data_IF_806357964863
#
_entry.id   IF_806357964863
#
_cell.length_a   1.000
_cell.length_b   1.000
_cell.length_c   1.000
_cell.angle_alpha   90.00
_cell.angle_beta   90.00
_cell.angle_gamma   90.00
#
_symmetry.space_group_name_H-M   'P 1'
#
loop_
_entity.id
_entity.type
_entity.pdbx_description
1 polymer ?
#
# COMPACT_ATOMS: atom_id res chain seq x y z
N UNK A 1 26.17 -35.27 41.86
CA UNK A 1 26.28 -34.76 40.50
C UNK A 1 25.76 -33.09 40.69
N UNK A 2 26.46 -32.16 39.77
CA UNK A 2 26.33 -30.92 39.57
C UNK A 2 24.94 -30.53 39.15
N UNK A 3 23.90 -29.67 39.44
CA UNK A 3 22.66 -29.43 38.72
C UNK A 3 23.15 -28.04 38.65
N UNK A 4 23.77 -27.86 37.10
CA UNK A 4 23.69 -26.37 36.28
C UNK A 4 22.56 -25.46 37.07
N UNK A 5 22.02 -24.37 37.10
CA UNK A 5 21.28 -23.64 37.28
C UNK A 5 21.45 -22.79 35.53
N UNK A 6 20.57 -22.72 34.84
CA UNK A 6 20.31 -21.50 33.90
C UNK A 6 19.99 -20.52 34.89
N UNK A 7 20.99 -19.47 34.52
CA UNK A 7 20.42 -18.07 34.41
C UNK A 7 19.70 -17.47 33.32
N UNK A 8 18.80 -17.33 32.89
CA UNK A 8 18.31 -16.63 31.45
C UNK A 8 17.77 -15.74 31.71
N UNK A 9 19.07 -14.60 31.04
CA UNK A 9 19.18 -13.02 31.45
C UNK A 9 17.73 -12.61 30.14
N UNK A 10 17.13 -12.10 31.03
CA UNK A 10 15.75 -11.30 30.08
C UNK A 10 16.69 -9.97 29.72
N UNK A 11 16.09 -9.93 28.98
CA UNK A 11 16.83 -8.32 28.30
C UNK A 11 15.49 -7.71 27.84
N UNK A 12 15.23 -6.91 28.81
CA UNK A 12 13.79 -5.60 28.59
C UNK A 12 14.73 -4.79 27.43
N UNK A 13 13.69 -4.83 26.47
CA UNK A 13 13.67 -4.30 25.27
C UNK A 13 12.90 -3.07 25.77
N UNK A 14 13.99 -1.74 26.19
CA UNK A 14 13.23 -0.48 26.63
C UNK A 14 13.00 0.02 25.12
N UNK A 15 11.76 0.15 24.54
CA UNK A 15 11.31 0.82 23.63
C UNK A 15 10.84 2.50 24.06
N UNK A 16 11.63 3.05 23.74
CA UNK A 16 12.01 4.59 24.31
C UNK A 16 11.23 5.38 23.48
N UNK A 17 9.79 5.55 23.73
CA UNK A 17 8.88 6.10 22.65
C UNK A 17 9.10 7.87 22.86
N UNK A 18 9.58 7.88 22.01
CA UNK A 18 10.26 9.39 22.42
C UNK A 18 9.01 10.23 21.14
N UNK A 19 8.05 10.70 22.17
CA UNK A 19 6.55 11.28 21.56
C UNK A 19 7.20 12.51 20.94
N UNK A 20 7.56 12.73 19.53
CA UNK A 20 7.43 13.78 18.92
C UNK A 20 6.41 14.34 18.86
N UNK A 21 5.55 15.53 19.26
CA UNK A 21 4.22 15.85 18.89
C UNK A 21 4.49 16.32 17.70
N UNK A 22 3.33 15.96 16.67
CA UNK A 22 2.96 15.70 15.24
C UNK A 22 2.90 17.78 15.23
N UNK A 23 3.61 18.39 13.91
CA UNK A 23 2.75 19.56 13.73
C UNK A 23 1.60 19.04 12.89
N UNK A 24 0.33 19.54 13.39
CA UNK A 24 -0.78 19.89 12.83
C UNK A 24 -0.87 20.68 11.34
N UNK A 25 -1.00 20.27 9.91
CA UNK A 25 -1.26 21.10 9.20
C UNK A 25 -2.70 21.13 8.43
N UNK A 26 -3.32 22.47 8.62
CA UNK A 26 -4.86 22.79 8.35
C UNK A 26 -4.68 23.43 6.89
N UNK A 27 -3.40 23.71 6.25
CA UNK A 27 -3.49 25.09 5.09
C UNK A 27 -2.77 24.59 4.02
N UNK A 28 -2.51 25.10 3.06
CA UNK A 28 -1.13 24.98 1.89
C UNK A 28 0.13 25.17 2.27
N UNK A 29 0.14 26.87 3.56
CA UNK A 29 1.16 27.11 3.73
C UNK A 29 1.92 26.25 4.96
N UNK A 30 0.98 25.76 5.55
CA UNK A 30 1.57 24.42 6.17
C UNK A 30 2.24 23.77 5.50
N UNK A 31 1.59 23.28 4.48
CA UNK A 31 2.33 21.88 3.37
C UNK A 31 3.70 22.77 3.21
N UNK A 32 3.54 23.49 2.59
CA UNK A 32 5.09 24.58 2.09
C UNK A 32 5.71 24.81 3.23
N UNK A 33 5.61 24.70 4.47
CA UNK A 33 6.56 24.67 5.42
C UNK A 33 7.25 23.60 5.79
N UNK A 34 6.85 22.56 5.31
CA UNK A 34 7.32 21.22 6.02
C UNK A 34 9.27 20.73 5.58
N UNK A 35 9.55 21.06 6.48
CA UNK A 35 10.95 20.71 6.87
C UNK A 35 11.57 19.47 7.22
N UNK A 36 12.60 18.41 6.85
CA UNK A 36 13.11 17.40 7.35
C UNK A 36 13.44 17.54 9.10
N UNK A 37 13.56 15.92 9.09
CA UNK A 37 14.02 15.77 10.62
C UNK A 37 12.74 15.76 11.50
N UNK A 38 11.17 16.00 10.88
CA UNK A 38 10.02 16.39 11.64
C UNK A 38 8.75 15.80 11.39
N UNK A 39 7.96 15.37 12.40
CA UNK A 39 6.52 14.86 11.89
C UNK A 39 5.30 15.93 11.93
N UNK A 40 4.64 15.66 10.59
CA UNK A 40 3.41 16.17 10.33
C UNK A 40 2.27 16.00 10.32
N UNK A 41 0.67 16.01 10.71
CA UNK A 41 -0.30 15.18 10.64
C UNK A 41 -0.71 16.02 9.91
N UNK A 42 -1.95 15.97 8.72
CA UNK A 42 -2.85 16.48 7.74
C UNK A 42 -4.31 16.66 9.03
N UNK A 43 -5.14 17.60 9.52
CA UNK A 43 -6.30 17.98 10.13
C UNK A 43 -7.03 18.27 8.89
N UNK A 44 -7.13 18.37 7.29
CA UNK A 44 -7.98 18.72 6.68
C UNK A 44 -7.44 18.44 4.63
N UNK A 45 -8.42 18.41 4.33
CA UNK A 45 -8.56 17.91 2.90
C UNK A 45 -7.90 19.57 2.41
N UNK A 46 -6.78 19.62 1.56
CA UNK A 46 -6.40 20.25 0.67
C UNK A 46 -6.57 20.38 -0.59
N UNK A 47 -7.35 21.52 -1.34
CA UNK A 47 -7.23 21.70 -2.71
C UNK A 47 -6.01 22.33 -3.49
N UNK A 48 -5.19 21.90 -3.93
CA UNK A 48 -3.67 22.28 -4.18
C UNK A 48 -3.46 23.28 -5.69
N UNK A 49 -4.99 23.58 -6.39
CA UNK A 49 -5.06 23.91 -7.14
C UNK A 49 -4.65 26.06 -7.73
N UNK A 50 -4.47 26.69 -6.23
CA UNK A 50 -3.90 27.35 -6.56
C UNK A 50 -1.93 27.79 -6.66
N UNK A 51 -1.37 26.38 -6.65
CA UNK A 51 -0.12 25.85 -6.74
C UNK A 51 0.03 25.96 -8.31
N UNK A 52 1.01 26.03 -8.75
CA UNK A 52 1.22 26.44 -9.89
C UNK A 52 1.81 25.44 -10.51
N UNK A 53 3.51 24.98 -10.05
CA UNK A 53 3.92 24.02 -10.28
C UNK A 53 4.93 23.69 -9.22
N UNK A 54 3.85 22.02 -8.13
CA UNK A 54 4.26 21.53 -7.25
C UNK A 54 4.10 22.29 -5.96
N UNK A 55 4.57 21.53 -4.91
CA UNK A 55 4.98 22.31 -3.64
C UNK A 55 5.87 23.42 -3.28
N UNK A 56 7.02 22.86 -4.37
CA UNK A 56 8.28 23.87 -3.99
C UNK A 56 8.72 23.38 -2.18
N UNK A 57 8.68 22.33 -1.87
CA UNK A 57 9.04 21.54 -0.79
C UNK A 57 10.55 21.18 -1.81
N UNK A 58 11.36 21.50 -1.21
CA UNK A 58 12.63 20.52 -1.87
C UNK A 58 13.03 19.30 -1.08
N UNK A 59 14.23 18.78 -0.82
CA UNK A 59 14.20 17.47 -0.63
C UNK A 59 14.22 17.14 1.10
N UNK A 60 13.77 15.77 1.04
CA UNK A 60 13.17 16.14 2.56
C UNK A 60 13.90 14.47 3.12
N UNK A 61 14.87 15.11 4.21
CA UNK A 61 14.97 13.69 4.82
C UNK A 61 14.67 13.34 5.93
N UNK A 62 14.16 11.96 6.94
CA UNK A 62 13.69 11.83 7.75
C UNK A 62 12.42 12.37 8.36
N UNK A 63 11.40 12.90 7.17
CA UNK A 63 9.67 13.25 7.41
C UNK A 63 8.80 11.62 7.76
N UNK A 64 8.56 12.31 9.09
CA UNK A 64 7.00 11.37 8.80
C UNK A 64 5.67 12.49 8.65
N UNK A 65 5.26 11.76 7.42
CA UNK A 65 4.04 12.76 6.70
C UNK A 65 2.44 12.05 7.25
N UNK A 66 1.77 11.68 8.21
CA UNK A 66 0.66 11.42 8.57
C UNK A 66 -0.38 12.09 7.51
N UNK A 67 -0.77 11.76 6.67
CA UNK A 67 -1.91 11.95 5.49
C UNK A 67 -3.42 12.59 6.61
N UNK A 68 -3.41 11.35 7.43
CA UNK A 68 -4.52 10.96 8.91
C UNK A 68 -5.92 10.55 7.60
N UNK A 69 -5.77 9.63 6.57
CA UNK A 69 -6.66 9.97 5.56
C UNK A 69 -7.30 10.69 4.69
N UNK A 70 -6.94 12.15 5.03
CA UNK A 70 -7.10 13.40 4.22
C UNK A 70 -6.47 13.54 2.74
N UNK A 71 -7.06 14.46 2.06
CA UNK A 71 -7.19 14.20 0.92
C UNK A 71 -6.07 15.16 0.25
N UNK A 72 -5.06 15.60 -0.51
CA UNK A 72 -4.51 16.54 -1.67
C UNK A 72 -4.93 16.75 -2.90
N UNK A 73 -5.67 17.81 -3.42
CA UNK A 73 -6.52 17.44 -4.58
C UNK A 73 -5.28 18.34 -5.35
N UNK A 74 -5.61 18.44 -7.01
CA UNK A 74 -5.48 19.28 -7.97
C UNK A 74 -4.21 19.72 -8.31
N UNK A 75 -3.53 19.22 -7.79
CA UNK A 75 -1.64 19.67 -7.72
C UNK A 75 -1.24 19.33 -9.11
N UNK A 76 -0.67 20.50 -9.55
CA UNK A 76 0.15 20.56 -10.88
C UNK A 76 1.22 20.37 -10.63
N UNK A 77 2.13 19.53 -11.40
CA UNK A 77 3.82 19.81 -11.45
C UNK A 77 3.95 19.72 -12.85
N UNK A 78 4.80 20.94 -13.88
CA UNK A 78 4.97 20.48 -14.88
C UNK A 78 6.52 21.03 -14.84
N UNK A 79 7.47 19.82 -14.80
CA UNK A 79 8.52 20.02 -14.25
C UNK A 79 9.77 19.17 -15.06
N UNK A 80 11.31 19.77 -15.89
CA UNK A 80 11.88 18.71 -15.82
C UNK A 80 12.74 17.70 -14.85
N UNK A 81 12.23 17.53 -14.39
CA UNK A 81 13.41 17.23 -13.12
C UNK A 81 12.57 16.05 -11.78
N UNK A 82 12.21 15.72 -10.52
CA UNK A 82 11.53 14.76 -10.07
C UNK A 82 10.45 15.32 -9.63
N UNK A 83 9.12 14.84 -10.68
CA UNK A 83 7.63 15.18 -10.37
C UNK A 83 7.24 13.92 -9.21
N UNK A 84 6.43 15.17 -8.58
CA UNK A 84 5.42 14.17 -7.21
C UNK A 84 4.93 15.51 -5.94
N UNK A 85 4.40 15.18 -5.39
CA UNK A 85 3.84 15.98 -4.45
C UNK A 85 5.11 16.47 -3.47
N UNK A 86 5.92 15.66 -3.47
CA UNK A 86 7.84 15.33 -3.06
C UNK A 86 8.54 15.63 -4.59
N UNK A 87 9.80 15.90 -4.01
CA UNK A 87 10.58 15.58 -5.31
C UNK A 87 11.32 14.92 -4.48
N UNK A 88 12.37 14.60 -3.93
CA UNK A 88 13.01 13.76 -3.56
C UNK A 88 12.82 13.36 -1.94
N UNK A 89 12.59 12.02 -1.65
CA UNK A 89 12.58 11.72 -0.65
C UNK A 89 14.21 10.54 0.64
N UNK A 90 14.52 10.93 1.41
CA UNK A 90 15.29 10.34 2.08
C UNK A 90 15.08 9.80 3.38
N UNK A 91 14.58 8.53 4.06
CA UNK A 91 14.51 8.27 5.30
C UNK A 91 13.05 8.51 5.99
N UNK A 92 12.05 8.83 4.65
CA UNK A 92 11.03 9.08 5.28
C UNK A 92 9.75 8.16 5.47
N UNK A 93 9.01 8.67 6.53
CA UNK A 93 7.68 7.84 5.98
C UNK A 93 6.38 8.73 5.71
N UNK A 94 6.25 8.38 4.28
CA UNK A 94 4.49 9.24 3.93
C UNK A 94 3.50 7.80 3.98
N UNK A 95 2.38 8.11 4.70
CA UNK A 95 1.30 7.19 5.28
C UNK A 95 0.17 7.84 5.36
N UNK A 96 -1.08 7.06 4.79
CA UNK A 96 -2.40 7.51 5.38
C UNK A 96 -3.15 8.61 4.32
N UNK A 97 -2.30 8.63 3.53
CA UNK A 97 -2.60 9.98 2.75
C UNK A 97 -3.36 10.11 1.25
N UNK A 98 -3.91 10.31 0.88
CA UNK A 98 -4.59 10.49 -0.49
C UNK A 98 -4.48 11.52 -1.36
N UNK A 99 -4.11 11.38 -2.59
CA UNK A 99 -3.62 11.99 -3.47
C UNK A 99 -4.83 12.03 -5.15
N UNK A 100 -5.50 13.63 -5.45
CA UNK A 100 -6.69 12.83 -6.13
C UNK A 100 -6.25 13.97 -7.39
N UNK A 101 -7.01 13.83 -8.42
CA UNK A 101 -7.84 15.26 -9.72
C UNK A 101 -5.99 16.10 -9.83
N UNK A 102 -4.70 15.28 -10.00
CA UNK A 102 -3.55 15.60 -10.16
C UNK A 102 -2.77 15.45 -11.71
N UNK A 103 -2.06 16.47 -12.33
CA UNK A 103 -1.28 17.01 -13.52
C UNK A 103 0.36 16.95 -13.19
N UNK A 104 1.00 15.61 -13.30
CA UNK A 104 2.53 15.59 -13.06
C UNK A 104 3.18 15.33 -13.77
N UNK A 105 4.41 16.43 -14.88
CA UNK A 105 5.15 15.63 -15.27
C UNK A 105 6.65 15.95 -14.88
N UNK A 106 7.34 14.77 -15.10
CA UNK A 106 9.04 14.75 -14.65
C UNK A 106 10.36 13.96 -15.15
N UNK A 107 11.62 14.10 -15.19
CA UNK A 107 11.87 13.13 -15.74
C UNK A 107 12.16 11.99 -14.92
N UNK A 108 11.73 11.85 -13.66
CA UNK A 108 11.45 10.99 -12.84
C UNK A 108 9.86 11.24 -11.97
N UNK A 109 8.65 10.50 -12.29
CA UNK A 109 7.73 11.24 -11.49
C UNK A 109 6.66 10.27 -11.20
N UNK A 110 6.34 10.74 -10.09
CA UNK A 110 4.96 9.69 -9.41
C UNK A 110 3.98 10.73 -8.47
N UNK A 111 2.93 10.31 -8.08
CA UNK A 111 1.60 11.20 -7.28
C UNK A 111 2.36 11.51 -6.26
N UNK A 112 3.51 10.98 -5.25
CA UNK A 112 4.28 11.43 -4.17
C UNK A 112 5.36 11.44 -4.20
N UNK A 113 6.07 11.11 -4.91
CA UNK A 113 7.62 11.67 -5.17
C UNK A 113 8.02 10.72 -6.81
N UNK A 114 9.12 12.20 -7.25
CA UNK A 114 10.07 11.31 -8.18
C UNK A 114 11.35 10.55 -8.11
N UNK A 115 11.74 10.67 -6.84
CA UNK A 115 12.84 9.72 -6.20
C UNK A 115 12.62 9.50 -4.71
N UNK A 116 12.36 8.25 -4.36
CA UNK A 116 12.91 7.79 -2.66
C UNK A 116 13.85 7.16 -2.41
N UNK A 117 14.65 6.99 -1.31
CA UNK A 117 15.76 6.31 -1.12
C UNK A 117 15.23 6.14 0.91
N UNK A 118 15.74 4.36 0.90
CA UNK A 118 15.34 4.10 2.72
C UNK A 118 13.76 4.76 2.93
N UNK A 119 12.84 4.34 2.07
CA UNK A 119 11.75 5.59 2.56
C UNK A 119 10.75 4.49 2.88
N UNK A 120 9.32 4.39 3.14
CA UNK A 120 8.61 3.82 3.79
C UNK A 120 6.90 4.76 2.84
N UNK A 121 6.00 4.09 2.12
CA UNK A 121 4.82 4.75 1.88
C UNK A 121 3.73 3.57 2.04
N UNK A 122 2.96 4.04 3.22
CA UNK A 122 1.87 3.06 3.49
C UNK A 122 0.57 3.75 3.40
N UNK A 123 -0.53 2.82 2.92
CA UNK A 123 -2.00 3.07 2.60
C UNK A 123 -2.15 4.66 1.85
N UNK A 124 -1.34 4.86 1.20
CA UNK A 124 -1.49 5.86 0.08
C UNK A 124 -2.39 5.27 -1.24
N UNK A 125 -3.18 6.34 -1.54
CA UNK A 125 -3.68 5.93 -2.94
C UNK A 125 -3.72 7.45 -3.62
N UNK A 126 -3.52 7.14 -4.97
CA UNK A 126 -3.70 8.44 -6.07
C UNK A 126 -4.54 7.65 -6.93
N UNK A 127 -5.28 9.18 -7.19
CA UNK A 127 -6.88 8.32 -8.22
C UNK A 127 -6.74 9.55 -9.11
N UNK A 128 -7.48 9.60 -10.06
CA UNK A 128 -7.98 10.28 -10.80
C UNK A 128 -6.81 11.53 -11.73
N UNK A 129 -5.35 10.79 -11.31
CA UNK A 129 -4.25 11.73 -12.21
C UNK A 129 -4.09 11.19 -13.12
N UNK A 130 -3.02 12.02 -13.98
CA UNK A 130 -2.14 12.28 -14.76
C UNK A 130 -0.71 12.02 -14.93
N UNK A 131 0.43 11.15 -15.00
CA UNK A 131 1.26 11.55 -14.55
C UNK A 131 1.95 11.18 -16.30
N UNK A 132 3.45 11.80 -16.53
CA UNK A 132 3.75 11.90 -17.78
C UNK A 132 5.48 12.14 -17.56
N UNK A 133 6.10 10.52 -17.60
CA UNK A 133 7.57 10.96 -17.59
C UNK A 133 8.69 10.74 -18.83
N UNK A 134 9.54 11.91 -18.42
CA UNK A 134 10.29 11.40 -20.03
C UNK A 134 11.49 10.80 -19.41
N UNK A 135 11.04 9.50 -18.48
CA UNK A 135 12.18 8.73 -17.95
C UNK A 135 11.44 7.07 -17.32
N UNK A 136 11.36 7.89 -15.99
CA UNK A 136 10.98 6.74 -15.19
C UNK A 136 10.01 6.93 -14.63
N UNK A 137 8.82 6.32 -14.63
CA UNK A 137 7.59 6.55 -14.36
C UNK A 137 6.65 5.94 -13.23
N UNK A 138 6.00 6.12 -12.32
CA UNK A 138 5.43 5.36 -11.14
C UNK A 138 4.29 6.25 -10.59
N UNK A 139 3.31 5.30 -10.04
CA UNK A 139 1.58 5.88 -10.26
C UNK A 139 2.43 6.63 -9.12
N UNK A 140 2.76 5.92 -7.59
CA UNK A 140 3.40 6.42 -6.64
C UNK A 140 4.29 7.28 -6.39
N UNK A 141 5.38 6.20 -6.85
CA UNK A 141 7.12 6.87 -6.86
C UNK A 141 7.77 6.61 -8.35
N UNK A 142 8.52 7.50 -8.85
CA UNK A 142 9.20 7.13 -9.90
C UNK A 142 10.18 6.16 -9.67
N UNK A 143 11.21 6.14 -8.85
CA UNK A 143 12.28 5.66 -8.63
C UNK A 143 12.44 5.51 -7.06
N UNK A 144 12.81 4.02 -6.66
CA UNK A 144 12.79 3.48 -5.12
C UNK A 144 14.04 2.71 -5.12
N UNK A 145 14.97 3.19 -3.82
CA UNK A 145 15.87 2.20 -3.31
C UNK A 145 15.80 1.71 -1.77
N UNK A 146 15.94 1.17 -1.55
CA UNK A 146 15.50 0.55 -0.39
C UNK A 146 14.60 1.03 0.14
N UNK A 147 13.36 0.95 -0.22
CA UNK A 147 11.90 1.83 -0.06
C UNK A 147 11.25 0.61 0.39
N UNK A 148 10.11 1.19 0.89
CA UNK A 148 8.78 -0.09 1.01
C UNK A 148 7.93 0.54 0.42
N UNK A 149 6.47 -0.10 -0.18
CA UNK A 149 5.79 0.64 -1.15
C UNK A 149 4.13 -0.77 -0.01
N UNK A 150 3.34 -0.25 0.85
CA UNK A 150 2.79 -1.22 1.30
C UNK A 150 0.86 -0.72 1.23
N UNK A 151 -0.03 -1.30 1.14
CA UNK A 151 -1.31 -0.78 0.88
C UNK A 151 -1.56 0.35 -0.07
N UNK A 152 -0.72 0.20 -1.09
CA UNK A 152 -1.38 1.69 -1.72
C UNK A 152 -2.02 1.30 -3.11
N UNK A 153 -2.83 2.14 -3.47
CA UNK A 153 -3.58 1.89 -4.59
C UNK A 153 -3.11 3.47 -5.43
N UNK A 154 -3.29 2.61 -6.99
CA UNK A 154 -3.17 3.99 -8.10
C UNK A 154 -4.64 3.66 -9.15
N UNK A 155 -4.95 4.29 -9.68
CA UNK A 155 -6.20 4.73 -10.71
C UNK A 155 -6.05 6.22 -11.51
N UNK A 156 -6.05 5.76 -12.70
CA UNK A 156 -5.74 6.83 -13.66
C UNK A 156 -4.79 6.93 -14.60
N UNK A 157 -3.76 7.54 -15.04
CA UNK A 157 -2.96 7.60 -16.42
C UNK A 157 -1.96 7.22 -15.46
N UNK A 158 -0.64 6.57 -16.34
CA UNK A 158 1.03 6.68 -15.77
C UNK A 158 1.18 6.35 -17.39
N UNK A 159 1.97 7.47 -17.87
CA UNK A 159 2.73 7.24 -18.90
C UNK A 159 4.68 7.49 -18.72
N UNK A 160 5.41 6.96 -19.56
CA UNK A 160 6.69 7.23 -19.54
C UNK A 160 7.41 6.93 -20.65
N UNK A 161 8.63 7.09 -20.50
CA UNK A 161 9.88 7.04 -21.64
C UNK A 161 10.33 5.60 -21.43
N UNK A 162 10.84 5.31 -20.40
CA UNK A 162 11.77 3.95 -20.35
C UNK A 162 11.32 2.66 -19.33
N UNK A 163 11.09 3.37 -17.60
CA UNK A 163 10.81 2.39 -16.77
C UNK A 163 9.47 3.16 -16.40
N UNK A 164 9.08 2.42 -16.85
CA UNK A 164 6.87 2.87 -16.30
C UNK A 164 6.15 1.56 -15.47
N UNK A 165 6.04 1.97 -14.23
CA UNK A 165 5.22 0.89 -13.78
C UNK A 165 3.86 1.68 -13.07
N UNK A 166 2.52 0.96 -13.18
CA UNK A 166 1.79 1.60 -12.31
C UNK A 166 1.81 1.84 -10.70
N UNK A 167 2.25 1.58 -10.03
CA UNK A 167 2.85 1.83 -8.96
C UNK A 167 4.63 2.60 -8.92
N UNK A 168 5.37 1.63 -9.41
CA UNK A 168 6.91 2.54 -9.06
C UNK A 168 7.35 1.88 -10.46
N UNK A 169 8.28 2.85 -11.23
CA UNK A 169 8.91 2.91 -12.61
C UNK A 169 9.90 1.70 -12.31
N UNK A 170 11.20 2.09 -11.27
CA UNK A 170 12.49 1.46 -11.13
C UNK A 170 12.58 1.16 -9.25
N UNK A 171 12.70 -0.16 -9.22
CA UNK A 171 13.28 -0.86 -8.38
C UNK A 171 14.33 -1.29 -8.05
N UNK A 172 15.16 -1.18 -6.60
CA UNK A 172 16.63 -1.51 -6.24
C UNK A 172 16.84 -1.29 -4.73
N UNK A 173 17.98 -1.91 -4.47
CA UNK A 173 18.49 -2.05 -3.45
C UNK A 173 17.64 -2.52 -2.02
N UNK A 174 17.00 -3.74 -3.02
CA UNK A 174 16.24 -4.73 -1.60
C UNK A 174 15.08 -3.86 -1.52
N UNK A 175 14.58 -3.00 -2.00
CA UNK A 175 12.62 -2.56 -2.28
C UNK A 175 11.71 -3.42 -2.72
N UNK A 176 10.43 -3.14 -2.21
CA UNK A 176 9.19 -3.86 -1.84
C UNK A 176 8.17 -3.00 -2.14
N UNK A 177 7.36 -4.10 -3.05
CA UNK A 177 6.12 -3.27 -3.10
C UNK A 177 4.69 -4.67 -2.64
N UNK A 178 4.05 -4.61 -1.56
CA UNK A 178 3.31 -5.31 -0.70
C UNK A 178 2.10 -5.19 -0.56
N UNK A 179 0.90 -5.59 -0.78
CA UNK A 179 -0.10 -5.64 -0.34
C UNK A 179 -1.13 -4.75 -1.43
N UNK A 180 -0.81 -4.51 -2.33
CA UNK A 180 -0.85 -2.92 -3.33
C UNK A 180 -1.56 -3.49 -4.85
N UNK A 181 -2.63 -2.30 -4.94
CA UNK A 181 -2.74 -2.85 -6.54
C UNK A 181 -2.91 -1.17 -7.80
N UNK A 182 -3.11 -1.74 -8.63
CA UNK A 182 -3.88 -0.32 -9.75
C UNK A 182 -4.57 -0.82 -10.51
N UNK A 183 -5.48 0.07 -10.59
CA UNK A 183 -6.04 -0.15 -12.14
C UNK A 183 -5.74 1.02 -13.19
N UNK A 184 -4.75 1.16 -13.13
CA UNK A 184 -4.30 2.88 -14.11
C UNK A 184 -3.88 1.95 -15.24
N UNK A 185 -4.56 2.74 -16.30
CA UNK A 185 -3.68 2.44 -17.72
C UNK A 185 -2.23 2.96 -17.66
N UNK A 186 -1.47 1.85 -18.05
CA UNK A 186 0.34 2.01 -17.87
C UNK A 186 0.94 1.96 -18.94
N UNK A 187 1.47 3.11 -19.66
CA UNK A 187 2.31 2.95 -21.08
C UNK A 187 3.42 3.70 -20.78
N UNK A 188 4.47 2.97 -22.14
CA UNK A 188 5.78 3.55 -21.93
C UNK A 188 5.94 3.69 -23.51
N UNK A 189 6.30 4.83 -24.16
CA UNK A 189 6.56 4.67 -25.88
C UNK A 189 8.02 3.88 -26.42
N UNK A 190 9.06 3.55 -25.08
CA UNK A 190 10.11 2.88 -25.18
C UNK A 190 9.74 1.58 -24.42
N UNK A 191 10.57 1.07 -23.89
CA UNK A 191 11.13 -0.21 -23.58
C UNK A 191 10.79 -1.08 -21.86
N UNK A 192 10.77 -0.64 -21.26
CA UNK A 192 9.72 -1.61 -19.75
C UNK A 192 8.87 -1.00 -19.25
N UNK A 193 7.18 -1.70 -19.31
CA UNK A 193 6.74 -1.24 -18.74
C UNK A 193 5.53 -2.86 -17.82
N UNK A 194 5.45 -2.31 -16.99
CA UNK A 194 4.86 -3.17 -15.97
C UNK A 194 3.47 -2.85 -15.39
N UNK A 195 2.64 -3.47 -15.15
CA UNK A 195 1.77 -3.29 -14.27
C UNK A 195 2.02 -2.67 -12.70
N UNK A 196 2.39 -3.32 -11.83
CA UNK A 196 3.35 -2.97 -10.75
C UNK A 196 4.71 -2.07 -10.88
N UNK A 197 5.43 -2.56 -11.32
CA UNK A 197 7.04 -2.26 -11.34
C UNK A 197 7.73 -2.25 -13.01
N UNK A 198 8.23 -0.78 -13.87
CA UNK A 198 8.73 -1.03 -14.82
C UNK A 198 9.94 -2.39 -14.67
N UNK A 199 10.36 -1.66 -13.90
CA UNK A 199 11.81 -2.43 -14.10
C UNK A 199 12.46 -3.11 -12.51
N UNK A 200 12.83 -4.41 -12.38
CA UNK A 200 13.52 -4.38 -11.16
C UNK A 200 15.19 -4.89 -10.99
N UNK A 201 15.89 -4.08 -10.25
CA UNK A 201 17.51 -4.48 -10.48
C UNK A 201 17.61 -6.13 -9.38
N UNK A 202 19.01 -6.21 -9.43
CA UNK A 202 18.75 -7.51 -8.77
C UNK A 202 19.43 -6.97 -7.43
N UNK A 203 18.80 -6.76 -6.58
CA UNK A 203 19.18 -6.28 -5.17
C UNK A 203 17.75 -7.01 -4.09
N UNK A 204 17.71 -8.01 -3.98
CA UNK A 204 16.31 -8.90 -3.58
C UNK A 204 15.03 -8.06 -3.74
N UNK A 205 14.84 -7.53 -4.10
CA UNK A 205 13.98 -6.62 -4.43
C UNK A 205 12.44 -7.58 -4.66
N UNK A 206 11.39 -6.87 -4.02
CA UNK A 206 9.78 -8.09 -3.96
C UNK A 206 8.71 -7.58 -4.13
N UNK A 207 8.09 -8.17 -4.48
CA UNK A 207 6.47 -7.45 -5.10
C UNK A 207 5.69 -9.02 -5.05
N UNK A 208 4.75 -8.56 -3.30
CA UNK A 208 3.86 -9.91 -3.01
C UNK A 208 2.57 -9.19 -2.72
N UNK A 209 1.58 -10.12 -2.99
CA UNK A 209 0.24 -10.05 -2.82
C UNK A 209 -0.19 -8.67 -3.33
N UNK A 210 0.06 -8.32 -4.85
CA UNK A 210 -0.22 -7.73 -5.83
C UNK A 210 -1.32 -7.94 -6.91
N UNK A 211 -1.78 -6.80 -7.39
CA UNK A 211 -2.39 -6.83 -9.17
C UNK A 211 -2.56 -5.39 -9.35
N UNK A 212 -2.69 -5.91 -10.92
CA UNK A 212 -2.80 -4.90 -12.00
C UNK A 212 -4.22 -5.26 -12.76
N UNK A 213 -4.72 -4.49 -12.86
CA UNK A 213 -5.84 -4.35 -13.35
C UNK A 213 -6.51 -3.66 -15.33
N UNK A 214 -5.50 -2.33 -15.11
CA UNK A 214 -5.78 -1.65 -15.84
C UNK A 214 -4.83 -2.07 -17.25
N UNK A 215 -4.65 -1.11 -18.38
CA UNK A 215 -4.34 -2.12 -19.66
C UNK A 215 -2.47 -1.34 -19.68
N UNK A 216 -2.14 -2.34 -19.73
CA UNK A 216 -0.39 -2.49 -20.03
C UNK A 216 0.18 -2.15 -21.39
N UNK A 217 1.04 -1.02 -21.88
CA UNK A 217 1.44 -1.06 -23.29
C UNK A 217 2.70 -0.74 -23.50
N UNK A 218 3.91 -1.14 -24.25
CA UNK A 218 5.35 -0.62 -24.79
C UNK A 218 5.16 -0.07 -26.17
N UNK A 219 5.70 0.85 -26.44
CA UNK A 219 5.67 1.14 -27.64
C UNK A 219 7.06 0.43 -28.55
N UNK A 220 8.30 -0.28 -27.50
CA UNK A 220 9.69 -0.65 -27.94
C UNK A 220 9.77 -2.39 -27.13
N UNK A 221 9.39 -2.27 -26.07
CA UNK A 221 10.16 -3.33 -25.63
C UNK A 221 9.32 -4.36 -24.83
N UNK A 222 9.50 -4.17 -23.49
CA UNK A 222 8.92 -5.80 -22.86
C UNK A 222 7.92 -5.39 -21.45
N UNK A 223 6.89 -6.22 -21.76
CA UNK A 223 5.39 -5.62 -21.24
C UNK A 223 5.20 -6.71 -20.37
N UNK A 224 5.24 -6.82 -19.44
CA UNK A 224 4.85 -7.62 -17.99
C UNK A 224 3.41 -7.03 -17.19
N UNK A 225 2.70 -7.93 -17.17
CA UNK A 225 1.04 -7.30 -16.66
C UNK A 225 1.45 -7.04 -14.75
N UNK A 226 2.39 -7.67 -14.58
CA UNK A 226 2.80 -7.27 -12.90
C UNK A 226 4.24 -6.61 -13.17
N UNK A 227 5.18 -7.05 -13.75
CA UNK A 227 6.55 -6.25 -13.79
C UNK A 227 7.33 -6.59 -15.75
N UNK A 228 7.58 -5.10 -15.86
CA UNK A 228 8.11 -4.81 -17.30
C UNK A 228 9.31 -6.01 -17.28
N UNK A 229 10.49 -5.58 -16.83
CA UNK A 229 11.63 -6.65 -16.99
C UNK A 229 12.21 -6.53 -15.30
N UNK A 230 13.14 -7.70 -15.35
CA UNK A 230 14.20 -7.50 -14.43
C UNK A 230 15.70 -7.83 -15.16
N UNK A 231 16.64 -7.65 -14.44
CA UNK A 231 17.79 -7.65 -14.46
C UNK A 231 18.99 -7.84 -13.64
N UNK A 232 20.41 -8.65 -13.99
CA UNK A 232 21.22 -9.24 -13.20
C UNK A 232 21.54 -10.21 -13.27
N UNK A 233 23.07 -10.53 -12.96
CA UNK A 233 23.51 -12.14 -12.82
C UNK A 233 23.11 -12.95 -11.81
N UNK A 234 24.19 -14.11 -11.37
CA UNK A 234 23.72 -15.06 -10.76
C UNK A 234 23.66 -15.13 -9.37
N UNK A 235 23.15 -14.30 -8.66
CA UNK A 235 23.25 -13.92 -7.10
C UNK A 235 22.37 -13.27 -6.20
N UNK A 236 21.38 -12.66 -7.07
CA UNK A 236 19.97 -11.74 -6.49
C UNK A 236 18.91 -12.15 -7.21
N UNK A 237 17.74 -11.67 -7.16
CA UNK A 237 16.69 -12.13 -8.22
C UNK A 237 15.44 -11.40 -7.43
N UNK A 238 14.54 -10.68 -8.17
CA UNK A 238 13.84 -10.26 -7.88
C UNK A 238 12.22 -11.23 -8.01
N UNK A 239 12.06 -10.72 -6.58
CA UNK A 239 11.08 -11.96 -5.81
C UNK A 239 9.54 -12.10 -6.20
N UNK A 240 8.88 -12.33 -6.84
CA UNK A 240 7.49 -11.84 -7.26
C UNK A 240 6.71 -12.95 -6.86
N UNK A 241 5.48 -12.82 -5.77
CA UNK A 241 4.61 -14.05 -5.05
C UNK A 241 3.00 -13.44 -4.71
N UNK A 242 2.33 -14.57 -4.89
CA UNK A 242 0.97 -14.04 -4.77
C UNK A 242 0.46 -12.77 -5.48
N UNK A 243 0.79 -12.73 -6.71
CA UNK A 243 -0.01 -11.78 -7.41
C UNK A 243 -0.70 -11.99 -8.31
N UNK A 244 -1.38 -11.24 -8.78
CA UNK A 244 -2.27 -11.26 -10.28
C UNK A 244 -2.60 -10.56 -11.37
N UNK A 245 -2.39 -11.05 -12.51
CA UNK A 245 -2.42 -10.05 -13.70
C UNK A 245 -3.75 -10.05 -13.88
N UNK A 246 -4.77 -9.12 -13.85
CA UNK A 246 -6.21 -9.01 -14.10
C UNK A 246 -6.49 -8.18 -15.48
N UNK A 247 -5.59 -7.55 -16.13
CA UNK A 247 -5.81 -6.72 -17.40
C UNK A 247 -6.61 -7.55 -18.28
N UNK A 248 -7.31 -6.76 -18.93
CA UNK A 248 -7.88 -6.88 -19.92
C UNK A 248 -7.10 -7.46 -21.17
N UNK A 249 -5.82 -6.22 -21.75
CA UNK A 249 -4.99 -6.27 -22.74
C UNK A 249 -3.88 -5.74 -22.07
N UNK A 250 -2.69 -7.05 -23.20
CA UNK A 250 -1.19 -6.71 -23.24
C UNK A 250 -0.92 -6.08 -23.87
N UNK A 251 -0.32 -4.77 -24.38
CA UNK A 251 0.16 -4.53 -25.99
C UNK A 251 1.84 -4.29 -25.59
N UNK A 252 2.34 -4.73 -26.74
CA UNK A 252 3.91 -4.54 -27.35
C UNK A 252 4.09 -4.72 -28.30
N UNK A 253 5.19 -3.43 -28.88
CA UNK A 253 5.60 -3.10 -30.72
C UNK A 253 6.96 -3.24 -30.23
N UNK A 254 7.45 -4.63 -30.09
CA UNK A 254 8.58 -4.89 -29.77
C UNK A 254 8.91 -6.04 -31.27
N UNK A 255 10.35 -5.83 -32.11
CA UNK A 255 11.13 -7.06 -32.52
C UNK A 255 11.22 -8.23 -31.71
N UNK A 256 11.25 -8.55 -30.27
CA UNK A 256 11.22 -9.44 -29.76
C UNK A 256 10.15 -9.99 -28.59
N UNK A 257 10.25 -11.39 -28.29
CA UNK A 257 8.82 -11.83 -27.78
C UNK A 257 8.96 -11.34 -26.04
N UNK A 258 8.48 -10.96 -25.54
CA UNK A 258 8.76 -10.59 -24.09
C UNK A 258 7.21 -9.69 -23.93
N UNK A 259 6.35 -10.10 -23.98
CA UNK A 259 4.82 -9.32 -23.49
C UNK A 259 4.52 -11.32 -22.89
N UNK A 260 4.36 -11.12 -21.35
CA UNK A 260 3.98 -12.44 -20.50
C UNK A 260 3.26 -11.36 -19.27
N UNK A 261 2.11 -12.40 -18.95
CA UNK A 261 1.15 -11.97 -17.82
C UNK A 261 1.77 -11.75 -16.82
N UNK A 262 2.82 -12.35 -15.62
CA UNK A 262 3.86 -11.84 -14.40
C UNK A 262 4.92 -10.77 -15.50
N UNK A 263 6.03 -11.38 -15.71
CA UNK A 263 6.84 -10.58 -16.09
C UNK A 263 7.64 -10.43 -17.54
N UNK A 264 7.20 -9.72 -18.46
CA UNK A 264 8.00 -9.11 -19.80
C UNK A 264 9.29 -9.68 -19.93
N UNK A 265 10.49 -9.44 -19.07
CA UNK A 265 11.75 -10.10 -19.23
C UNK A 265 12.29 -10.65 -17.66
N UNK A 266 12.26 -11.80 -17.37
CA UNK A 266 12.58 -12.62 -16.72
C UNK A 266 13.77 -13.32 -16.16
N UNK A 267 14.91 -12.40 -16.51
CA UNK A 267 15.91 -12.67 -16.43
C UNK A 267 16.73 -13.12 -15.30
N UNK A 268 16.04 -12.46 -14.18
CA UNK A 268 16.36 -12.56 -12.77
C UNK A 268 15.08 -12.69 -12.04
N UNK A 269 14.06 -12.67 -12.37
CA UNK A 269 12.87 -13.17 -11.35
C UNK A 269 12.51 -14.88 -11.16
N UNK A 270 12.71 -14.47 -9.83
CA UNK A 270 11.72 -15.87 -8.90
C UNK A 270 9.86 -15.75 -8.94
N UNK A 271 9.37 -16.76 -9.12
CA UNK A 271 7.99 -16.76 -9.17
C UNK A 271 7.77 -17.79 -8.13
N UNK A 272 6.49 -17.31 -7.45
CA UNK A 272 6.08 -18.12 -6.68
C UNK A 272 4.20 -17.75 -6.47
N UNK A 273 3.25 -18.52 -6.77
CA UNK A 273 1.73 -18.74 -6.83
C UNK A 273 1.19 -17.29 -7.51
N UNK A 274 1.92 -16.89 -8.57
CA UNK A 274 0.93 -15.68 -9.84
C UNK A 274 0.16 -16.24 -10.42
N UNK A 275 -0.52 -15.56 -11.05
CA UNK A 275 -2.06 -15.29 -11.60
C UNK A 275 -2.26 -14.96 -12.96
N UNK A 276 -3.00 -15.34 -13.82
CA UNK A 276 -2.93 -14.83 -14.82
C UNK A 276 -4.70 -14.89 -15.45
N UNK A 277 -5.45 -13.71 -15.56
CA UNK A 277 -6.65 -13.88 -16.36
C UNK A 277 -6.27 -15.00 -17.53
N UNK A 278 -7.46 -15.29 -17.90
CA UNK A 278 -7.35 -16.87 -19.04
C UNK A 278 -7.86 -15.97 -20.00
N UNK A 279 -8.83 -15.17 -19.79
CA UNK A 279 -9.11 -14.11 -20.77
C UNK A 279 -8.22 -13.10 -21.88
N UNK A 280 -7.38 -12.79 -20.81
CA UNK A 280 -6.52 -11.77 -21.41
C UNK A 280 -6.22 -11.62 -22.20
N UNK A 281 -6.38 -10.35 -23.05
CA UNK A 281 -5.51 -10.40 -25.26
C UNK A 281 -4.16 -9.93 -24.87
N UNK A 282 -3.39 -10.29 -25.76
CA UNK A 282 -2.47 -9.16 -25.95
C UNK A 282 -2.28 -8.95 -27.76
N UNK A 283 -1.62 -7.44 -27.53
CA UNK A 283 -1.50 -7.18 -29.29
C UNK A 283 0.48 -7.00 -29.34
N UNK A 284 0.88 -8.33 -29.80
CA UNK A 284 2.53 -8.61 -29.36
C UNK A 284 2.11 -9.15 -31.18
N UNK A 285 3.18 -8.33 -31.88
CA UNK A 285 3.64 -8.99 -33.53
C UNK A 285 4.16 -10.53 -33.49
N UNK A 286 5.64 -10.91 -32.09
CA UNK A 286 6.20 -11.76 -31.99
C UNK A 286 5.62 -12.77 -31.45
N UNK A 287 4.75 -12.43 -30.61
CA UNK A 287 3.85 -13.67 -29.30
C UNK A 287 3.03 -14.53 -30.07
N UNK A 288 3.40 -15.64 -30.52
CA UNK A 288 2.48 -17.06 -31.54
C UNK A 288 2.23 -17.84 -30.25
N UNK A 289 3.00 -18.17 -28.95
CA UNK A 289 1.94 -19.09 -28.37
C UNK A 289 1.00 -18.65 -27.31
N UNK A 290 -0.33 -19.08 -26.73
CA UNK A 290 -0.87 -18.64 -26.29
C UNK A 290 0.07 -18.74 -25.06
N UNK A 291 -0.84 -18.06 -23.66
CA UNK A 291 -0.45 -17.94 -22.46
C UNK A 291 -0.28 -19.28 -22.02
N UNK A 292 1.03 -19.45 -21.24
CA UNK A 292 1.56 -20.53 -20.22
C UNK A 292 0.59 -20.68 -19.01
N UNK A 293 -0.09 -21.89 -18.41
CA UNK A 293 -0.43 -21.84 -16.78
C UNK A 293 0.55 -22.56 -15.95
N UNK A 294 1.09 -21.44 -15.18
CA UNK A 294 2.29 -22.60 -14.24
C UNK A 294 2.17 -20.77 -12.92
N UNK A 295 1.66 -21.36 -11.99
CA UNK A 295 1.64 -20.72 -10.57
C UNK A 295 3.45 -19.47 -10.38
N UNK A 296 4.12 -20.41 -10.58
CA UNK A 296 5.45 -20.35 -10.80
C UNK A 296 6.57 -20.09 -12.44
N UNK A 297 5.45 -19.28 -13.29
CA UNK A 297 6.01 -19.24 -14.25
C UNK A 297 5.86 -18.05 -15.05
N UNK A 298 6.22 -17.19 -15.85
CA UNK A 298 6.46 -15.73 -16.14
C UNK A 298 4.57 -15.04 -16.80
N UNK A 299 3.91 -16.30 -16.67
CA UNK A 299 2.95 -16.25 -17.39
C UNK A 299 1.55 -16.12 -16.41
N UNK A 300 2.06 -17.40 -14.92
CA UNK A 300 0.98 -16.82 -13.87
C UNK A 300 0.19 -18.19 -14.01
N UNK A 301 -0.46 -18.85 -13.32
CA UNK A 301 -1.52 -19.92 -13.23
C UNK A 301 -2.54 -18.98 -13.54
N UNK A 302 -3.40 -19.74 -14.56
CA UNK A 302 -4.64 -19.22 -15.30
C UNK A 302 -5.77 -19.29 -14.20
N UNK A 303 -6.74 -18.30 -13.93
CA UNK A 303 -7.47 -17.44 -13.00
C UNK A 303 -9.01 -16.76 -14.16
N UNK A 304 -10.56 -17.25 -13.66
CA UNK A 304 -11.01 -16.26 -13.77
C UNK A 304 -11.75 -15.44 -13.52
N UNK A 305 -12.35 -14.48 -14.05
CA UNK A 305 -13.11 -13.20 -13.49
C UNK A 305 -13.95 -13.95 -12.25
N UNK A 306 -14.28 -14.90 -11.49
CA UNK A 306 -15.41 -15.24 -11.03
C UNK A 306 -14.66 -15.69 -9.75
N UNK A 307 -13.23 -15.89 -10.29
CA UNK A 307 -12.31 -16.46 -9.26
C UNK A 307 -11.57 -15.50 -8.46
N UNK A 308 -11.60 -14.00 -9.27
CA UNK A 308 -10.82 -13.01 -8.70
C UNK A 308 -12.42 -12.06 -8.07
N UNK A 309 -13.19 -12.92 -8.63
CA UNK A 309 -14.62 -12.37 -7.52
C UNK A 309 -14.85 -12.72 -6.40
N UNK A 310 -14.05 -13.73 -6.25
CA UNK A 310 -14.52 -14.82 -4.93
C UNK A 310 -13.99 -14.86 -3.95
N UNK A 311 -14.14 -14.47 -2.64
CA UNK A 311 -13.30 -14.45 -1.45
C UNK A 311 -12.96 -15.76 -0.75
N UNK A 312 -13.46 -16.79 -1.55
CA UNK A 312 -13.25 -18.41 -1.06
C UNK A 312 -11.78 -18.57 -2.02
N UNK A 313 -11.60 -17.75 -3.25
CA UNK A 313 -10.50 -17.92 -3.72
C UNK A 313 -9.53 -17.48 -2.94
N UNK A 314 -9.44 -16.50 -2.35
CA UNK A 314 -8.49 -15.93 -1.48
C UNK A 314 -8.50 -16.27 -0.27
N UNK A 315 -9.25 -16.73 0.45
CA UNK A 315 -9.23 -17.73 1.68
C UNK A 315 -8.48 -19.03 2.20
N UNK A 316 -8.52 -19.53 0.56
CA UNK A 316 -8.60 -20.85 0.35
C UNK A 316 -7.03 -21.28 -0.51
N UNK A 317 -6.92 -20.25 -1.10
CA UNK A 317 -5.69 -20.48 -2.25
C UNK A 317 -4.56 -19.58 -2.15
N UNK A 318 -5.08 -18.28 -1.76
CA UNK A 318 -3.55 -17.25 -1.13
C UNK A 318 -3.94 -16.84 0.24
N UNK A 319 -3.96 -17.48 1.23
CA UNK A 319 -4.01 -17.56 2.71
C UNK A 319 -3.53 -16.09 2.93
N UNK A 320 -2.11 -15.79 2.39
CA UNK A 320 -1.53 -14.57 2.35
C UNK A 320 -1.70 -13.32 2.37
N UNK A 321 -3.04 -13.45 1.74
CA UNK A 321 -3.55 -12.02 1.33
C UNK A 321 -4.93 -11.93 2.77
N UNK A 322 -4.52 -10.86 3.33
CA UNK A 322 -4.96 -10.74 4.35
C UNK A 322 -6.20 -9.88 4.64
N UNK A 323 -7.41 -10.37 4.03
CA UNK A 323 -8.91 -10.02 4.11
C UNK A 323 -9.49 -9.52 5.22
N UNK A 324 -8.75 -9.77 6.73
CA UNK A 324 -9.34 -9.29 8.44
C UNK A 324 -8.85 -7.45 8.16
N UNK A 325 -7.53 -7.27 7.69
CA UNK A 325 -7.08 -6.13 7.98
C UNK A 325 -6.62 -5.57 6.99
N UNK A 326 -6.52 -5.89 5.57
CA UNK A 326 -5.75 -5.47 4.73
C UNK A 326 -6.84 -5.23 3.43
N UNK A 327 -7.34 -6.09 2.71
CA UNK A 327 -7.97 -6.00 1.67
C UNK A 327 -9.66 -6.41 2.00
N UNK A 328 -10.99 -6.19 1.03
CA UNK A 328 -11.91 -6.43 1.48
C UNK A 328 -12.75 -6.35 -0.01
N UNK A 329 -13.50 -7.44 -0.01
CA UNK A 329 -13.94 -7.37 -1.59
C UNK A 329 -15.16 -6.56 -1.63
N UNK A 330 -14.79 -6.05 -2.87
CA UNK A 330 -15.82 -4.85 -2.92
C UNK A 330 -16.14 -4.91 -4.63
N UNK A 331 -16.97 -5.85 -5.08
CA UNK A 331 -17.42 -5.92 -6.67
C UNK A 331 -16.81 -6.97 -7.57
N UNK A 332 -15.92 -7.02 -8.68
CA UNK A 332 -15.52 -7.86 -9.08
C UNK A 332 -14.00 -8.33 -9.27
N UNK A 333 -13.71 -7.35 -8.06
CA UNK A 333 -11.98 -7.86 -7.25
C UNK A 333 -12.10 -6.98 -5.63
N UNK A 334 -10.35 -7.13 -5.26
CA UNK A 334 -9.98 -6.89 -4.22
C UNK A 334 -9.84 -5.47 -3.78
N UNK A 335 -10.11 -4.67 -2.94
CA UNK A 335 -10.00 -3.29 -2.59
C UNK A 335 -9.59 -3.15 -1.46
N UNK A 336 -9.05 -2.08 -1.20
CA UNK A 336 -7.71 -1.86 -0.02
C UNK A 336 -8.63 -1.58 1.23
N UNK A 337 -8.82 -2.01 2.05
CA UNK A 337 -9.55 -1.60 3.49
C UNK A 337 -9.37 -0.32 3.90
N UNK A 338 -8.08 0.32 3.52
CA UNK A 338 -7.89 2.10 3.72
C UNK A 338 -8.51 3.14 3.31
N UNK A 339 -9.85 2.03 1.92
CA UNK A 339 -10.31 3.26 1.30
C UNK A 339 -11.50 3.57 1.77
N UNK A 340 -11.84 2.78 2.58
CA UNK A 340 -13.09 3.10 3.68
C UNK A 340 -13.15 3.86 4.50
N UNK A 341 -11.85 4.48 5.38
CA UNK A 341 -11.71 5.41 6.19
C UNK A 341 -12.29 6.54 5.96
N UNK A 342 -12.85 6.98 6.73
CA UNK A 342 -12.73 8.76 6.78
C UNK A 342 -11.64 9.65 7.22
N UNK A 343 -11.27 10.96 6.45
CA UNK A 343 -10.90 11.57 6.97
C UNK A 343 -10.39 12.15 8.45
N UNK A 344 -9.65 11.91 9.05
CA UNK A 344 -9.96 12.54 10.29
C UNK A 344 -9.36 11.05 11.29
N UNK A 345 -9.94 10.01 10.21
CA UNK A 345 -9.74 8.79 11.53
C UNK A 345 -8.30 8.30 12.10
N UNK A 346 -7.81 9.25 13.12
CA UNK A 346 -6.97 8.76 13.85
C UNK A 346 -7.44 8.65 15.17
N UNK A 347 -8.61 8.16 15.13
CA UNK A 347 -8.88 7.67 16.41
C UNK A 347 -9.23 6.15 16.19
N UNK A 348 -9.54 5.67 17.95
CA UNK A 348 -10.38 4.55 17.97
C UNK A 348 -11.61 4.53 16.79
N UNK A 349 -11.84 3.81 15.44
CA UNK A 349 -13.04 3.48 15.08
C UNK A 349 -13.52 2.69 16.04
N UNK A 350 -15.18 3.09 16.43
CA UNK A 350 -16.45 2.22 16.60
C UNK A 350 -16.24 1.34 15.88
N UNK A 351 -15.09 -0.19 16.46
CA UNK A 351 -15.65 -1.37 15.53
C UNK A 351 -16.69 -1.71 16.59
N UNK A 352 -17.71 -1.66 16.08
CA UNK A 352 -19.17 -2.59 16.79
C UNK A 352 -18.87 -4.09 16.44
N UNK A 353 -18.96 -5.01 17.09
CA UNK A 353 -19.38 -6.12 16.72
C UNK A 353 -21.27 -6.64 17.42
N UNK A 354 -21.56 -7.23 15.92
CA UNK A 354 -23.21 -7.39 16.46
C UNK A 354 -23.72 -8.01 17.40
N UNK A 355 -22.48 -8.86 17.89
CA UNK A 355 -23.18 -9.60 19.96
C UNK A 355 -22.11 -9.10 20.96
N UNK A 356 -21.67 -7.74 21.00
CA UNK A 356 -21.34 -6.74 21.70
C UNK A 356 -21.85 -5.57 22.18
N UNK A 357 -22.60 -5.56 22.63
CA UNK A 357 -23.20 -3.90 23.07
C UNK A 357 -22.11 -3.55 24.85
N UNK A 358 -22.12 -2.01 24.45
CA UNK A 358 -21.45 -1.36 25.47
C UNK A 358 -22.49 -0.34 25.59
N UNK A 359 -22.60 0.33 27.01
CA UNK A 359 -23.41 1.54 27.09
C UNK A 359 -23.77 1.52 28.93
N UNK A 360 -24.53 2.10 29.22
CA UNK A 360 -24.46 2.89 30.76
C UNK A 360 -25.60 2.42 31.09
N UNK A 361 -25.78 2.38 32.66
CA UNK A 361 -27.11 1.44 33.05
C UNK A 361 -27.18 2.13 34.86
N UNK A 362 -27.74 2.58 35.89
CA UNK A 362 -27.44 2.62 37.15
C UNK A 362 -25.89 3.45 37.49
N UNK A 363 -25.61 3.91 36.96
CA UNK A 363 -24.12 4.71 36.90
C UNK A 363 -22.72 3.71 36.97
N UNK A 364 -23.21 2.36 36.08
CA UNK A 364 -21.90 1.50 35.66
C UNK A 364 -21.80 1.55 34.24
N UNK A 365 -20.83 1.06 34.00
CA UNK A 365 -20.03 0.73 31.95
C UNK A 365 -21.20 -1.28 32.47
N UNK A 366 -21.50 -1.12 31.24
CA UNK A 366 -22.34 -2.22 30.93
C UNK A 366 -21.93 -2.87 29.35
N UNK A 367 -21.66 -3.96 29.77
CA UNK A 367 -20.54 -4.65 28.68
C UNK A 367 -21.74 -5.88 28.66
N UNK A 368 -22.14 -6.40 27.79
CA UNK A 368 -22.28 -7.98 26.99
C UNK A 368 -21.58 -8.26 25.82
N UNK A 369 -21.41 -9.29 26.02
CA UNK A 369 -20.34 -10.46 25.31
C UNK A 369 -20.32 -11.72 25.49
N UNK A 370 -19.86 -12.29 24.28
CA UNK A 370 -19.90 -13.87 24.28
C UNK A 370 -19.34 -14.33 25.62
N UNK A 371 -19.20 -15.57 26.52
CA UNK A 371 -17.99 -15.78 27.60
C UNK A 371 -16.68 -15.78 26.68
N UNK A 372 -15.59 -15.82 28.21
CA UNK A 372 -14.30 -16.07 27.25
C UNK A 372 -13.73 -14.68 26.94
N UNK A 373 -14.72 -13.90 26.17
CA UNK A 373 -14.27 -12.40 25.76
C UNK A 373 -13.21 -11.65 26.52
N UNK A 374 -12.20 -11.17 26.10
CA UNK A 374 -11.04 -10.56 26.79
C UNK A 374 -12.13 -8.61 26.84
N UNK A 375 -12.30 -8.00 28.32
CA UNK A 375 -12.59 -6.99 28.20
C UNK A 375 -11.52 -6.00 28.96
N UNK A 376 -11.13 -4.41 28.25
CA UNK A 376 -10.25 -4.15 28.83
C UNK A 376 -10.80 -2.67 28.72
N UNK A 377 -10.54 -1.90 29.93
CA UNK A 377 -11.47 -0.16 29.70
C UNK A 377 -9.50 0.81 30.34
N UNK A 378 -9.75 1.29 29.38
CA UNK A 378 -8.96 2.62 29.66
C UNK A 378 -9.19 3.76 29.81
N UNK A 379 -8.89 4.70 30.12
CA UNK A 379 -8.62 6.16 30.40
C UNK A 379 -8.31 6.61 28.94
N UNK A 380 -8.18 8.19 29.03
CA UNK A 380 -8.34 8.70 27.62
C UNK A 380 -6.68 8.78 27.88
N UNK A 381 -6.06 8.40 28.63
CA UNK A 381 -4.37 8.74 28.29
C UNK A 381 -3.99 7.02 27.60
N UNK A 382 -4.70 6.19 27.61
CA UNK A 382 -4.18 5.28 27.54
C UNK A 382 -4.25 3.87 28.66
N UNK A 383 -4.18 4.54 29.64
CA UNK A 383 -4.18 3.57 30.97
C UNK A 383 -5.17 2.75 31.17
N UNK A 384 -4.71 1.26 31.60
CA UNK A 384 -5.82 0.66 31.46
C UNK A 384 -5.96 0.93 33.20
N UNK A 385 -7.62 0.76 33.21
CA UNK A 385 -8.37 0.68 34.48
C UNK A 385 -8.62 -0.69 34.90
N UNK A 386 -9.23 -0.93 33.85
CA UNK A 386 -9.75 -2.49 34.26
C UNK A 386 -9.39 -3.75 32.92
N UNK A 387 -8.65 -4.69 33.05
CA UNK A 387 -8.74 -5.89 32.20
C UNK A 387 -9.14 -7.27 32.69
N UNK A 388 -9.79 -8.22 31.94
CA UNK A 388 -10.29 -9.63 32.42
C UNK A 388 -10.75 -10.45 31.39
N UNK A 389 -11.26 -11.32 31.96
CA UNK A 389 -11.99 -12.17 31.05
C UNK A 389 -13.41 -12.12 31.40
N UNK A 390 -14.47 -12.07 30.37
CA UNK A 390 -15.55 -12.26 30.80
C UNK A 390 -16.15 -13.42 31.36
N UNK A 391 -16.82 -13.33 32.78
CA UNK A 391 -17.18 -14.15 33.27
C UNK A 391 -18.87 -14.48 33.30
N UNK A 392 -19.49 -13.58 32.92
CA UNK A 392 -21.28 -13.64 32.38
C UNK A 392 -21.11 -12.87 31.27
N UNK A 393 -22.35 -13.57 31.04
CA UNK A 393 -22.72 -12.61 29.57
C UNK A 393 -23.18 -11.16 29.55
N UNK A 394 -22.98 -10.59 30.77
CA UNK A 394 -23.70 -8.88 31.28
C UNK A 394 -22.33 -8.72 32.40
N UNK A 395 -21.45 -8.45 32.62
CA UNK A 395 -20.16 -7.44 33.23
C UNK A 395 -20.68 -5.78 33.63
N UNK A 396 -20.80 -5.48 34.89
CA UNK A 396 -20.77 -4.46 35.14
C UNK A 396 -19.81 -3.29 35.91
N UNK A 397 -19.30 -2.26 35.09
CA UNK A 397 -18.17 -1.90 36.03
C UNK A 397 -18.80 -0.14 36.32
N UNK A 398 -18.44 -0.49 37.88
CA UNK A 398 -18.68 0.93 39.07
C UNK A 398 -17.75 1.91 38.64
N UNK A 399 -17.21 2.71 36.94
CA UNK A 399 -16.36 3.53 37.37
C UNK A 399 -17.15 4.56 36.70
N UNK A 400 -16.72 5.48 36.64
CA UNK A 400 -16.87 7.36 35.92
C UNK A 400 -15.87 7.95 35.41
N UNK A 401 -16.24 8.54 34.25
CA UNK A 401 -15.88 9.30 33.13
C UNK A 401 -15.46 8.84 31.89
N UNK A 402 -14.71 9.25 31.06
CA UNK A 402 -14.91 9.01 29.39
C UNK A 402 -13.37 8.20 29.49
N UNK A 403 -13.80 7.05 28.75
CA UNK A 403 -13.02 5.91 29.11
C UNK A 403 -13.41 4.98 27.34
N UNK A 404 -12.35 4.48 26.90
CA UNK A 404 -12.30 3.92 25.45
C UNK A 404 -12.58 2.23 26.32
N UNK A 405 -13.53 1.46 26.30
CA UNK A 405 -13.86 0.07 26.48
C UNK A 405 -13.39 -0.46 24.96
N UNK A 406 -12.93 -1.93 25.03
CA UNK A 406 -12.15 -2.72 23.95
C UNK A 406 -12.62 -4.12 24.47
N UNK A 407 -13.48 -5.05 23.22
CA UNK A 407 -13.75 -6.28 23.92
C UNK A 407 -12.91 -7.32 22.47
N UNK A 408 -12.58 -7.94 22.99
CA UNK A 408 -12.13 -8.85 22.34
C UNK A 408 -12.83 -10.42 22.45
N UNK A 409 -13.07 -11.12 21.52
CA UNK A 409 -14.16 -12.01 21.08
C UNK A 409 -13.48 -12.74 20.03
N UNK A 410 -14.18 -14.66 19.86
CA UNK A 410 -13.41 -14.42 18.21
C UNK A 410 -13.84 -14.49 17.40
N UNK A 411 -14.52 -13.42 17.17
CA UNK A 411 -14.86 -13.00 15.70
C UNK A 411 -14.06 -11.58 15.25
N UNK A 412 -13.92 -11.21 16.51
CA UNK A 412 -12.86 -9.70 16.12
C UNK A 412 -12.63 -9.22 17.61
N UNK A 413 -12.54 -7.86 17.25
CA UNK A 413 -12.14 -6.56 18.42
C UNK A 413 -13.12 -5.41 18.00
N UNK A 414 -13.69 -5.18 19.29
CA UNK A 414 -14.98 -4.71 19.46
C UNK A 414 -13.93 -2.96 20.04
N UNK A 415 -14.38 -1.85 19.26
CA UNK A 415 -14.07 -0.96 20.18
C UNK A 415 -14.94 0.12 20.68
N UNK A 416 -15.30 0.93 21.67
CA UNK A 416 -16.31 1.69 22.28
C UNK A 416 -15.91 2.81 23.17
N UNK A 417 -16.06 3.95 22.66
CA UNK A 417 -16.26 4.35 23.56
C UNK A 417 -17.56 5.49 24.54
N UNK A 418 -17.10 5.31 25.89
CA UNK A 418 -18.31 5.24 26.86
C UNK A 418 -18.29 6.28 27.82
N UNK A 419 -18.94 6.94 27.89
CA UNK A 419 -19.04 8.05 29.45
C UNK A 419 -20.21 7.83 30.38
N UNK A 420 -19.90 7.49 31.52
CA UNK A 420 -20.60 6.95 32.64
C UNK A 420 -20.13 7.82 33.84
#
# INVERSE_FOLDING_TARGET
>A
MKKRRLLTTAIALFTVVFGFSQTHITTIAGLQAIQSNNSYILDADLDLSPLTNGLGVGDLTNVVFDGNFHTLSNLTYDGQSRGGLFANLSGCTIKNLRVSNFTIAGSWAGSLAGHADNSTFYRCSSKNGDIESSGIGGGIVGHISGTSISECFVGGIVNGHDHVGGIVGHMESGSSVANSYTIADVATDSWQVGGIAGWGENASNTISNCFAGGTVSAGQGFTGGIVGATSGGNKAYVTITHCMAIQSKLTANSDIVKTNRIVGDDGSATFSNNYGLATMTWSDPKRTDPWGSNANGKDGQDITEAMVASSAFYTDSLPSWNFTNVWILSGSHPTLRMETFTPGSSGIQNAQLDNVTVGTAGGKIMISSPENSVIAIYDLTGKTIVKKVASATTEAFSIKGVFVVTVNTEQGRGIYKVVN
#
